data_IF_140592961756
#
_entry.id   IF_140592961756
#
_cell.length_a   1.000
_cell.length_b   1.000
_cell.length_c   1.000
_cell.angle_alpha   90.00
_cell.angle_beta   90.00
_cell.angle_gamma   90.00
#
_symmetry.space_group_name_H-M   'P 1'
#
loop_
_entity.id
_entity.type
_entity.pdbx_description
1 polymer ?
#
# COMPACT_ATOMS: atom_id res chain seq x y z
N UNK A 1 -8.60 6.30 7.83
CA UNK A 1 -9.29 5.68 7.22
C UNK A 1 -8.75 5.34 5.51
N UNK A 2 -7.22 5.89 5.31
CA UNK A 2 -6.48 5.36 4.06
C UNK A 2 -5.78 3.80 4.22
N UNK A 3 -5.15 3.63 5.23
CA UNK A 3 -4.97 2.31 5.26
C UNK A 3 -5.52 1.08 5.46
N UNK A 4 -6.80 1.69 5.79
CA UNK A 4 -8.21 0.33 5.41
C UNK A 4 -8.54 0.15 3.77
N UNK A 5 -8.39 1.55 3.08
CA UNK A 5 -8.44 2.11 1.49
C UNK A 5 -7.46 1.03 0.85
N UNK A 6 -6.08 1.22 0.97
CA UNK A 6 -4.72 0.52 0.48
C UNK A 6 -5.51 -1.18 0.67
N UNK A 7 -5.44 -1.43 2.24
CA UNK A 7 -5.80 -2.75 2.25
C UNK A 7 -6.89 -3.23 1.28
N UNK A 8 -8.28 -2.51 0.96
CA UNK A 8 -9.35 -3.02 0.26
C UNK A 8 -8.89 -3.18 -1.27
N UNK A 9 -8.28 -2.30 -1.77
CA UNK A 9 -8.01 -1.69 -3.06
C UNK A 9 -7.05 -3.12 -3.18
N UNK A 10 -5.82 -3.28 -2.77
CA UNK A 10 -4.51 -4.42 -2.65
C UNK A 10 -5.69 -5.93 -2.83
N UNK A 11 -6.41 -6.11 -2.22
CA UNK A 11 -7.00 -7.60 -2.24
C UNK A 11 -8.07 -7.54 -2.92
N UNK A 12 -8.76 -6.68 -3.82
CA UNK A 12 -9.47 -6.19 -4.78
C UNK A 12 -8.84 -6.63 -5.97
N UNK A 13 -7.36 -5.97 -6.33
CA UNK A 13 -6.19 -6.71 -7.09
C UNK A 13 -5.84 -8.11 -6.60
N UNK A 14 -6.13 -8.69 -6.05
CA UNK A 14 -5.72 -10.21 -5.53
C UNK A 14 -4.05 -10.05 -5.13
N UNK A 15 -3.34 -8.57 -4.76
CA UNK A 15 -1.91 -8.65 -4.48
C UNK A 15 -2.05 -8.64 -2.85
N UNK A 16 -0.41 -9.73 -2.66
CA UNK A 16 -0.33 -9.69 -1.71
C UNK A 16 0.56 -8.32 -0.70
N UNK A 17 0.57 -8.08 0.45
CA UNK A 17 1.61 -7.11 0.98
C UNK A 17 3.36 -6.94 0.36
N UNK A 18 3.46 -8.30 0.14
CA UNK A 18 5.27 -8.34 -0.39
C UNK A 18 4.71 -7.59 -2.04
N UNK A 19 3.71 -8.26 -2.69
CA UNK A 19 3.49 -8.28 -4.13
C UNK A 19 3.06 -6.31 -4.49
N UNK A 20 2.37 -6.00 -3.42
CA UNK A 20 2.40 -4.32 -3.28
C UNK A 20 3.55 -3.45 -3.12
N UNK A 21 4.45 -4.12 -2.26
CA UNK A 21 5.40 -3.52 -1.59
C UNK A 21 6.38 -3.70 -2.36
N UNK A 22 6.75 -4.80 -3.36
CA UNK A 22 7.58 -4.81 -4.67
C UNK A 22 6.88 -3.59 -5.77
N UNK A 23 5.80 -3.45 -6.25
CA UNK A 23 5.42 -1.92 -6.92
C UNK A 23 5.62 -1.28 -6.63
N UNK A 24 5.59 -0.97 -5.37
CA UNK A 24 5.58 1.01 -4.77
C UNK A 24 7.26 0.87 -3.95
N UNK A 25 7.74 -0.32 -4.22
CA UNK A 25 9.39 -0.18 -4.10
C UNK A 25 9.66 -0.21 -2.50
N UNK A 26 9.18 -0.66 -1.89
CA UNK A 26 8.86 -0.46 -0.21
C UNK A 26 9.14 -2.15 0.48
N UNK A 27 9.35 -1.91 1.67
CA UNK A 27 9.48 -3.20 2.32
C UNK A 27 8.07 -3.58 2.65
N UNK A 28 7.92 -4.85 2.45
CA UNK A 28 6.39 -5.44 3.18
C UNK A 28 5.66 -5.07 4.62
N UNK A 29 6.62 -4.88 5.31
CA UNK A 29 6.34 -4.66 6.24
C UNK A 29 5.87 -2.53 6.44
N UNK A 30 6.56 -2.13 5.61
CA UNK A 30 6.11 -0.33 5.53
C UNK A 30 5.02 -0.46 5.17
N UNK A 31 4.56 -1.67 3.98
CA UNK A 31 3.07 -1.50 3.43
C UNK A 31 2.03 -2.39 4.81
N UNK A 32 2.34 -3.08 5.44
CA UNK A 32 1.55 -3.43 7.00
C UNK A 32 1.14 -2.10 7.38
N UNK A 33 2.41 -1.17 8.12
CA UNK A 33 2.41 -0.24 8.58
C UNK A 33 1.28 0.89 8.11
N UNK A 34 1.23 0.97 6.87
CA UNK A 34 0.08 1.56 6.19
C UNK A 34 -1.36 1.25 6.36
N UNK A 35 -1.36 -0.31 6.08
CA UNK A 35 -2.81 -0.65 6.51
C UNK A 35 -3.19 -0.68 7.34
N UNK A 36 -2.45 -0.64 8.60
CA UNK A 36 -2.56 -0.86 10.00
C UNK A 36 -2.94 0.75 10.49
N UNK A 37 -2.42 1.97 9.84
CA UNK A 37 -2.41 3.58 9.72
C UNK A 37 -1.02 3.77 11.34
N UNK A 38 -0.38 3.07 10.90
CA UNK A 38 0.90 3.17 11.99
C UNK A 38 1.90 4.10 11.38
N UNK A 39 2.03 4.34 10.15
CA UNK A 39 2.41 4.81 8.92
C UNK A 39 1.31 5.26 7.89
N UNK A 40 2.45 6.45 7.49
CA UNK A 40 1.53 7.02 5.91
C UNK A 40 2.27 7.31 5.35
N UNK A 41 2.23 6.83 3.66
CA UNK A 41 2.92 6.85 2.69
C UNK A 41 3.55 8.30 2.21
N UNK A 42 4.55 8.51 1.93
CA UNK A 42 5.00 10.51 1.37
C UNK A 42 3.60 10.32 0.36
N UNK A 43 4.31 11.49 -0.21
CA UNK A 43 3.35 12.10 -1.46
C UNK A 43 4.22 11.24 -2.90
N UNK A 44 5.34 10.93 -3.07
CA UNK A 44 5.90 10.13 -4.15
C UNK A 44 5.02 8.53 -4.35
N UNK A 45 4.93 7.83 -3.08
CA UNK A 45 4.34 6.54 -2.53
C UNK A 45 2.58 6.80 -3.00
N UNK A 46 2.02 7.68 -2.65
CA UNK A 46 0.86 8.66 -2.97
C UNK A 46 -0.20 8.16 -4.53
N UNK A 47 1.29 8.75 -4.93
CA UNK A 47 1.21 9.18 -6.99
C UNK A 47 1.15 7.13 -7.63
N UNK A 48 2.18 6.56 -6.67
CA UNK A 48 2.35 5.62 -7.28
C UNK A 48 1.68 4.44 -6.84
N UNK A 49 0.92 4.37 -5.94
CA UNK A 49 -0.05 3.92 -4.97
C UNK A 49 -1.80 4.59 -6.15
N UNK A 50 -2.17 5.13 -6.27
CA UNK A 50 -2.78 5.83 -7.90
C UNK A 50 -2.84 5.31 -8.68
N UNK A 51 -1.50 5.01 -9.50
CA UNK A 51 -1.25 4.52 -10.53
C UNK A 51 -1.33 3.05 -10.69
N UNK A 52 -1.58 2.30 -9.48
CA UNK A 52 -1.96 1.19 -9.25
C UNK A 52 -2.76 0.66 -9.21
N UNK A 53 -4.34 1.53 -8.36
CA UNK A 53 -5.47 0.90 -8.03
C UNK A 53 -6.17 1.96 -9.03
#
# INVERSE_FOLDING_TARGET
MIGMNIRILRKKNKMSQEQLAEKVNVSRQTVAKWENGEALPDIFKYKILADIF
#
